data_IF_603087107882
#
_entry.id   IF_603087107882
#
_cell.length_a   1.000
_cell.length_b   1.000
_cell.length_c   1.000
_cell.angle_alpha   90.00
_cell.angle_beta   90.00
_cell.angle_gamma   90.00
#
_symmetry.space_group_name_H-M   'P 1'
#
loop_
_entity.id
_entity.type
_entity.pdbx_description
1 polymer ?
#
# COMPACT_ATOMS: atom_id res chain seq x y z
N UNK A 1 -10.93 1.23 18.68
CA UNK A 1 -10.68 0.00 17.98
C UNK A 1 -11.06 -1.19 18.67
N UNK A 2 -12.01 -1.94 18.48
CA UNK A 2 -12.47 -3.25 18.72
C UNK A 2 -11.20 -4.03 18.76
N UNK A 3 -10.90 -5.07 19.84
CA UNK A 3 -9.57 -5.85 20.15
C UNK A 3 -10.08 -7.16 18.80
N UNK A 4 -8.85 -6.90 18.02
CA UNK A 4 -8.75 -8.35 16.69
C UNK A 4 -9.17 -7.60 15.33
N UNK A 5 -9.49 -6.37 15.06
CA UNK A 5 -9.88 -5.73 13.59
C UNK A 5 -9.06 -5.18 13.14
N UNK A 6 -8.61 -5.85 11.72
CA UNK A 6 -7.35 -5.40 10.87
C UNK A 6 -7.75 -3.85 10.28
N UNK A 7 -6.39 -3.29 10.73
CA UNK A 7 -6.20 -2.02 10.46
C UNK A 7 -7.08 -1.76 8.75
N UNK A 8 -8.03 -0.61 8.52
CA UNK A 8 -8.14 -0.43 7.10
C UNK A 8 -6.51 0.43 6.37
N UNK A 9 -6.88 0.35 5.29
CA UNK A 9 -5.27 1.13 4.39
C UNK A 9 -5.40 2.72 4.88
N UNK A 10 -6.74 3.41 4.78
CA UNK A 10 -7.04 4.53 4.90
C UNK A 10 -7.01 5.24 6.73
N UNK A 11 -7.13 4.09 7.69
CA UNK A 11 -6.89 4.44 8.69
C UNK A 11 -5.41 4.87 9.62
N UNK A 12 -4.79 3.54 8.38
CA UNK A 12 -3.09 3.74 8.41
C UNK A 12 -2.88 5.12 8.03
N UNK A 13 -3.18 5.19 6.83
CA UNK A 13 -2.62 6.78 6.52
C UNK A 13 -2.79 7.74 6.89
N UNK A 14 -3.97 8.09 7.77
CA UNK A 14 -4.81 8.91 8.40
C UNK A 14 -3.91 8.97 9.66
N UNK A 15 -3.82 8.15 10.41
CA UNK A 15 -2.46 8.03 11.43
C UNK A 15 -1.36 8.38 11.02
N UNK A 16 -0.72 7.82 9.97
CA UNK A 16 0.45 7.80 9.75
C UNK A 16 0.78 9.31 9.36
N UNK A 17 -0.15 10.35 8.58
CA UNK A 17 -0.17 11.69 8.43
C UNK A 17 -0.07 12.54 9.37
N UNK A 18 -1.36 12.25 10.10
CA UNK A 18 -0.89 13.28 11.92
C UNK A 18 0.30 12.99 12.20
N UNK A 19 0.95 11.77 12.16
CA UNK A 19 2.32 11.34 13.03
C UNK A 19 3.35 12.24 12.14
N UNK A 20 3.34 12.29 10.85
CA UNK A 20 4.17 13.14 9.62
C UNK A 20 4.11 14.41 10.08
N UNK A 21 2.76 15.26 9.68
CA UNK A 21 2.70 16.21 10.26
C UNK A 21 2.83 17.06 11.64
N UNK A 22 2.63 16.21 13.09
CA UNK A 22 3.07 16.27 14.11
C UNK A 22 5.02 16.68 13.94
N UNK A 23 5.57 15.36 13.37
CA UNK A 23 6.90 15.61 13.04
C UNK A 23 7.34 17.24 12.65
N UNK A 24 7.28 17.17 11.95
CA UNK A 24 7.13 18.64 10.98
C UNK A 24 6.70 19.64 12.04
N UNK A 25 5.66 19.80 12.65
CA UNK A 25 5.19 21.09 13.37
C UNK A 25 6.32 21.12 14.63
N UNK A 26 6.53 20.38 15.60
CA UNK A 26 7.50 20.10 16.80
C UNK A 26 9.01 20.94 16.01
N UNK A 27 9.22 20.80 15.01
CA UNK A 27 10.67 21.66 14.53
C UNK A 27 10.59 22.64 13.96
N UNK A 28 9.51 22.85 13.41
CA UNK A 28 9.18 24.53 13.09
C UNK A 28 7.72 25.32 13.16
N UNK A 29 7.54 25.94 14.65
CA UNK A 29 6.74 27.03 15.02
C UNK A 29 6.36 27.89 14.12
N UNK A 30 7.62 28.22 12.97
CA UNK A 30 7.72 29.81 12.27
C UNK A 30 6.64 30.17 11.14
N UNK A 31 6.02 28.90 10.76
CA UNK A 31 5.30 28.58 9.58
C UNK A 31 4.17 28.87 10.13
N UNK A 32 3.37 29.98 9.77
CA UNK A 32 1.72 30.27 10.40
C UNK A 32 0.88 30.09 8.67
N UNK A 33 1.75 29.97 7.90
CA UNK A 33 0.83 29.65 6.37
C UNK A 33 2.08 28.57 5.99
N UNK A 34 1.34 27.85 5.01
CA UNK A 34 1.81 26.74 3.93
C UNK A 34 1.44 26.42 2.82
N UNK A 35 2.12 26.40 1.91
CA UNK A 35 1.59 26.16 0.29
C UNK A 35 2.13 24.27 0.53
N UNK A 36 1.11 23.85 -0.26
CA UNK A 36 1.17 22.32 -0.48
C UNK A 36 1.49 22.09 -1.55
N UNK A 37 2.43 21.29 -1.94
CA UNK A 37 2.53 21.50 -3.59
C UNK A 37 2.12 19.59 -3.99
N UNK A 38 1.70 19.10 -5.14
CA UNK A 38 1.00 17.74 -5.35
C UNK A 38 1.86 16.62 -5.37
N UNK A 39 1.31 15.43 -4.80
CA UNK A 39 1.49 14.41 -5.90
C UNK A 39 0.53 13.27 -5.68
N UNK A 40 -0.95 13.86 -4.88
CA UNK A 40 -1.92 13.45 -6.05
C UNK A 40 -2.89 14.68 -5.19
N UNK A 41 -4.47 14.19 -5.45
CA UNK A 41 -5.50 15.19 -4.89
C UNK A 41 -6.05 14.52 -3.88
N UNK A 42 -6.14 13.17 -3.85
CA UNK A 42 -6.47 12.40 -2.73
C UNK A 42 -5.21 12.43 -1.25
N UNK A 43 -3.93 12.11 -1.49
CA UNK A 43 -3.36 12.54 -0.61
C UNK A 43 -3.14 14.19 -0.60
N UNK A 44 -3.50 14.67 -1.36
CA UNK A 44 -3.22 16.12 -0.70
C UNK A 44 -4.26 16.75 0.67
N UNK A 45 -5.78 16.24 0.01
CA UNK A 45 -6.52 16.29 0.75
C UNK A 45 -6.22 16.00 1.92
N UNK A 46 -6.29 15.06 2.39
CA UNK A 46 -5.58 14.46 3.78
C UNK A 46 -4.40 14.79 4.83
N UNK A 47 -3.45 15.73 4.04
CA UNK A 47 -2.45 16.14 4.75
C UNK A 47 -2.95 17.65 4.54
N UNK A 48 -4.17 18.00 3.40
CA UNK A 48 -4.39 19.87 4.41
C UNK A 48 -5.13 19.64 4.91
N UNK A 49 -6.11 18.74 5.12
CA UNK A 49 -6.93 18.60 6.52
C UNK A 49 -6.39 18.19 7.79
N UNK A 50 -4.90 17.31 7.86
CA UNK A 50 -4.04 17.85 8.73
C UNK A 50 -3.83 18.65 9.63
N UNK A 51 -2.86 19.65 8.71
CA UNK A 51 -2.20 20.82 8.81
C UNK A 51 -3.58 21.90 9.48
N UNK A 52 -4.48 22.22 8.63
CA UNK A 52 -5.93 22.86 9.11
C UNK A 52 -6.16 22.39 11.09
N UNK A 53 -6.44 21.07 10.88
CA UNK A 53 -6.72 20.77 12.36
C UNK A 53 -5.50 20.94 13.43
N UNK A 54 -4.19 21.06 12.69
CA UNK A 54 -3.32 21.88 13.51
C UNK A 54 -3.31 23.34 13.70
N UNK A 55 -4.54 24.13 13.25
CA UNK A 55 -4.50 25.81 13.34
C UNK A 55 -3.47 26.17 12.40
N UNK A 56 -3.09 25.34 11.39
CA UNK A 56 -2.03 26.33 10.20
C UNK A 56 -2.78 26.72 8.82
N UNK A 57 -2.90 27.95 8.72
CA UNK A 57 -3.33 28.42 6.87
C UNK A 57 -2.60 27.66 5.72
N UNK A 58 -3.30 27.58 4.50
CA UNK A 58 -3.06 27.30 3.67
C UNK A 58 -3.64 27.89 2.45
N UNK A 59 -1.97 28.66 1.90
CA UNK A 59 -1.98 29.80 1.22
C UNK A 59 -1.30 29.17 0.26
N UNK A 60 -1.59 29.70 -1.74
CA UNK A 60 -1.07 29.17 -2.45
C UNK A 60 0.60 30.20 -2.67
N UNK A 61 0.87 31.28 -1.51
CA UNK A 61 2.01 32.28 -2.11
C UNK A 61 2.55 32.36 0.05
N UNK A 62 2.38 31.10 -0.10
CA UNK A 62 3.15 30.91 1.44
C UNK A 62 4.64 30.76 1.59
N UNK A 63 5.93 31.01 2.77
CA UNK A 63 7.11 31.10 2.81
C UNK A 63 7.32 29.91 2.93
N UNK A 64 6.69 29.07 3.68
CA UNK A 64 6.87 27.68 3.49
C UNK A 64 6.05 26.90 2.59
N UNK A 65 6.51 26.03 1.87
CA UNK A 65 6.06 24.67 1.08
C UNK A 65 6.12 23.35 1.49
N UNK A 66 5.11 22.69 1.99
CA UNK A 66 5.28 21.16 2.03
C UNK A 66 4.98 20.49 0.79
N UNK A 67 6.22 19.46 0.62
CA UNK A 67 6.00 18.55 -0.38
C UNK A 67 5.37 16.75 0.04
N UNK A 68 4.48 16.67 -0.69
CA UNK A 68 4.40 15.08 -0.81
C UNK A 68 5.06 14.10 -1.15
N UNK A 69 5.95 13.27 -0.61
CA UNK A 69 7.37 12.76 -1.12
C UNK A 69 6.41 11.38 -1.22
N UNK A 70 5.79 10.75 -0.31
CA UNK A 70 5.55 9.65 -0.68
C UNK A 70 4.32 9.61 0.28
N UNK A 71 3.24 9.12 -0.17
CA UNK A 71 1.92 8.70 0.75
C UNK A 71 0.98 7.52 0.19
N UNK A 72 1.74 6.04 0.28
CA UNK A 72 1.53 4.97 -0.15
C UNK A 72 1.11 3.52 0.56
N UNK A 73 0.30 3.16 0.24
CA UNK A 73 0.51 1.41 0.21
C UNK A 73 1.09 0.31 -0.52
N UNK A 74 1.57 -0.57 0.39
CA UNK A 74 2.86 -1.61 -0.59
C UNK A 74 2.62 -2.62 -0.16
N UNK A 75 2.33 -3.80 -0.69
CA UNK A 75 2.01 -5.47 -0.66
C UNK A 75 3.27 -6.13 -1.31
N UNK A 76 3.87 -6.64 0.03
CA UNK A 76 4.97 -7.57 -0.62
C UNK A 76 4.56 -9.29 -0.27
N UNK A 77 5.20 -10.03 -1.12
CA UNK A 77 5.05 -11.62 -0.05
C UNK A 77 5.35 -11.63 1.05
N UNK A 78 4.44 -12.09 1.59
CA UNK A 78 5.11 -12.76 3.41
C UNK A 78 5.97 -13.90 3.26
N UNK A 79 5.37 -14.87 3.32
CA UNK A 79 5.67 -16.49 2.89
C UNK A 79 5.43 -17.37 1.69
N UNK A 80 5.55 -18.08 1.32
CA UNK A 80 5.45 -19.03 0.35
C UNK A 80 4.49 -19.93 0.38
N UNK A 81 4.69 -20.34 2.08
CA UNK A 81 3.67 -21.32 2.37
C UNK A 81 2.61 -20.97 2.83
N UNK A 82 2.04 -19.76 3.04
CA UNK A 82 0.97 -19.09 3.54
C UNK A 82 0.59 -17.88 2.72
N UNK A 83 -0.39 -18.11 2.48
CA UNK A 83 -1.36 -16.96 1.57
C UNK A 83 -1.80 -15.64 2.32
N UNK A 84 -0.40 -14.70 2.38
CA UNK A 84 -0.31 -13.54 3.44
C UNK A 84 0.77 -12.95 3.07
N UNK A 85 0.36 -11.76 3.20
CA UNK A 85 0.63 -10.79 2.32
C UNK A 85 1.26 -9.56 3.64
N UNK A 86 2.79 -9.29 3.38
CA UNK A 86 3.46 -7.74 3.74
C UNK A 86 3.09 -7.09 3.68
N UNK A 87 2.09 -5.82 4.61
CA UNK A 87 1.61 -4.50 4.10
C UNK A 87 2.59 -3.91 4.65
N UNK A 88 2.68 -2.35 3.68
CA UNK A 88 3.60 -1.20 4.50
C UNK A 88 3.18 -0.04 4.21
N UNK A 89 2.60 0.57 5.29
CA UNK A 89 2.15 1.85 4.84
C UNK A 89 3.17 3.01 5.10
N UNK A 90 3.15 3.77 4.09
CA UNK A 90 4.31 4.92 4.55
C UNK A 90 4.01 6.19 4.01
N UNK A 91 3.96 7.36 4.76
CA UNK A 91 3.68 9.17 4.63
C UNK A 91 5.29 9.85 5.09
N UNK A 92 5.60 10.21 3.88
CA UNK A 92 6.78 10.85 3.56
C UNK A 92 6.52 12.25 3.15
N UNK A 93 6.69 13.65 4.33
CA UNK A 93 6.82 15.06 4.24
C UNK A 93 7.83 15.58 4.02
N UNK A 94 8.14 16.58 2.91
CA UNK A 94 9.31 17.72 3.14
C UNK A 94 8.34 19.38 3.33
N UNK A 95 8.98 19.69 4.31
CA UNK A 95 8.95 20.79 4.82
C UNK A 95 9.78 21.99 4.20
N UNK A 96 9.78 22.48 3.12
CA UNK A 96 10.87 23.55 2.76
C UNK A 96 10.52 24.71 3.14
N UNK A 97 11.42 25.92 3.04
CA UNK A 97 11.50 27.18 3.91
C UNK A 97 12.98 27.93 2.96
N UNK A 98 12.98 28.90 3.19
CA UNK A 98 14.19 30.07 2.64
C UNK A 98 15.52 29.49 3.65
N UNK A 99 15.30 28.63 4.61
CA UNK A 99 16.94 27.99 5.02
C UNK A 99 16.91 26.72 5.10
N UNK A 100 16.21 26.07 4.53
CA UNK A 100 16.63 24.57 4.86
C UNK A 100 15.43 23.61 4.42
N UNK A 101 15.77 22.20 3.97
CA UNK A 101 14.76 21.14 4.40
C UNK A 101 14.37 20.51 5.63
N UNK A 102 12.98 20.34 5.84
CA UNK A 102 12.87 19.13 6.86
C UNK A 102 11.87 17.94 6.38
N UNK A 103 12.49 16.81 6.70
CA UNK A 103 11.57 15.42 6.17
C UNK A 103 11.33 14.64 7.70
N UNK A 104 9.92 14.58 7.69
CA UNK A 104 9.26 13.44 8.05
C UNK A 104 8.74 12.57 7.35
N UNK A 105 8.96 11.07 7.99
CA UNK A 105 8.84 10.43 7.91
C UNK A 105 8.18 8.85 8.67
N UNK A 106 7.04 8.41 8.59
CA UNK A 106 6.01 8.12 9.20
C UNK A 106 5.69 6.31 8.35
N UNK A 107 6.08 4.88 8.80
CA UNK A 107 6.30 4.01 8.40
C UNK A 107 5.52 3.16 9.30
N UNK A 108 4.66 2.25 8.85
CA UNK A 108 3.99 1.29 9.35
C UNK A 108 3.92 -0.10 8.42
N UNK A 109 4.07 -1.35 9.33
CA UNK A 109 4.25 -2.92 9.02
C UNK A 109 3.54 -3.38 9.83
N UNK A 110 3.07 -4.26 8.49
CA UNK A 110 1.98 -5.69 9.60
C UNK A 110 1.89 -6.86 8.41
N UNK A 111 1.35 -8.11 9.21
CA UNK A 111 1.28 -9.20 8.04
C UNK A 111 -0.73 -9.07 7.92
N UNK A 112 -1.35 -9.07 6.72
CA UNK A 112 -2.15 -9.56 6.35
C UNK A 112 -2.67 -10.49 5.90
N UNK A 113 -3.90 -11.28 5.76
CA UNK A 113 -4.32 -12.71 5.33
C UNK A 113 -5.03 -11.90 3.78
N UNK A 114 -4.60 -12.41 2.63
CA UNK A 114 -5.08 -12.08 1.28
C UNK A 114 -6.32 -11.99 0.90
N UNK A 115 -7.37 -12.78 1.48
CA UNK A 115 -8.67 -12.96 1.39
C UNK A 115 -8.63 -11.32 2.37
N UNK A 116 -8.37 -10.63 3.31
CA UNK A 116 -9.18 -9.43 3.94
C UNK A 116 -8.78 -8.61 3.21
N UNK A 117 -7.73 -8.72 1.87
CA UNK A 117 -7.91 -7.07 1.36
C UNK A 117 -9.47 -6.63 0.80
N UNK A 118 -9.69 -7.25 0.31
CA UNK A 118 -11.32 -6.32 0.05
C UNK A 118 -12.11 -5.97 1.06
N UNK A 119 -11.24 -6.10 2.50
CA UNK A 119 -12.09 -5.73 3.67
C UNK A 119 -11.11 -3.90 4.24
N UNK A 120 -9.89 -4.39 4.08
CA UNK A 120 -9.07 -3.42 4.32
C UNK A 120 -8.64 -2.16 3.43
N UNK A 121 -8.89 -2.28 1.69
CA UNK A 121 -9.05 -1.20 0.76
C UNK A 121 -10.62 -0.67 0.80
N UNK A 122 -10.25 0.18 0.45
CA UNK A 122 -11.65 0.88 -0.22
C UNK A 122 -12.10 0.89 -1.32
N UNK A 123 -13.14 0.25 -1.42
CA UNK A 123 -13.47 0.21 -3.18
C UNK A 123 -13.30 1.99 -3.59
N UNK A 124 -12.40 1.93 -4.66
CA UNK A 124 -12.59 3.75 -5.57
C UNK A 124 -11.96 4.73 -5.15
N UNK A 125 -11.29 4.47 -3.95
CA UNK A 125 -10.09 5.50 -3.13
C UNK A 125 -8.40 4.70 -3.83
N UNK A 126 -8.04 5.49 -4.87
CA UNK A 126 -6.63 5.72 -5.54
C UNK A 126 -5.43 5.93 -4.30
N UNK A 127 -5.87 6.02 -3.17
CA UNK A 127 -4.66 6.42 -2.26
C UNK A 127 -4.59 5.26 -1.41
N UNK A 128 -5.98 4.51 -1.42
CA UNK A 128 -5.70 3.17 -0.77
C UNK A 128 -5.61 1.50 -1.27
N UNK A 129 -5.79 1.87 -2.47
CA UNK A 129 -5.30 0.48 -3.45
C UNK A 129 -4.10 0.35 -4.01
N UNK A 130 -3.55 -0.51 -3.88
CA UNK A 130 -2.00 -0.89 -4.38
C UNK A 130 -2.04 -2.15 -4.73
N UNK A 131 -0.99 -2.80 -6.21
CA UNK A 131 -0.81 -3.82 -6.79
C UNK A 131 -0.60 -4.34 -5.95
N UNK A 132 -1.44 -5.86 -5.76
CA UNK A 132 -0.89 -7.17 -5.19
C UNK A 132 -0.37 -8.18 -5.76
N UNK A 133 0.59 -8.48 -5.29
CA UNK A 133 1.58 -9.99 -5.56
C UNK A 133 0.79 -10.80 -6.22
N UNK A 134 0.62 -12.03 -7.22
CA UNK A 134 0.12 -13.33 -7.49
C UNK A 134 -0.06 -13.64 -5.90
N UNK A 135 -0.56 -15.34 -6.08
CA UNK A 135 -0.65 -16.13 -4.68
C UNK A 135 0.62 -17.10 -5.41
N UNK A 136 1.25 -17.34 -4.33
CA UNK A 136 2.63 -18.41 -4.00
C UNK A 136 2.25 -19.16 -5.29
N UNK A 137 3.13 -19.98 -6.23
CA UNK A 137 2.48 -21.30 -7.06
C UNK A 137 2.35 -22.92 -6.02
N UNK A 138 1.87 -22.91 -6.38
CA UNK A 138 2.20 -24.48 -5.61
C UNK A 138 2.71 -25.66 -6.52
N UNK A 139 3.34 -26.07 -5.63
CA UNK A 139 4.28 -27.48 -6.82
C UNK A 139 3.47 -28.45 -6.81
N UNK A 140 2.04 -28.48 -7.01
CA UNK A 140 1.11 -28.94 -7.97
C UNK A 140 0.92 -27.84 -9.45
N UNK A 141 0.77 -26.79 -8.96
CA UNK A 141 0.58 -26.20 -10.85
C UNK A 141 1.65 -26.12 -11.00
N UNK A 142 3.28 -26.26 -10.51
CA UNK A 142 4.10 -26.20 -11.17
C UNK A 142 5.03 -27.01 -12.00
N UNK A 143 4.43 -28.33 -11.61
CA UNK A 143 5.02 -29.42 -11.68
C UNK A 143 4.39 -31.09 -11.76
N UNK A 144 2.92 -31.20 -11.20
CA UNK A 144 2.44 -32.22 -11.29
C UNK A 144 1.50 -32.36 -12.13
N UNK A 145 0.48 -31.25 -12.11
CA UNK A 145 -0.64 -30.73 -13.02
C UNK A 145 0.09 -31.11 -14.60
N UNK A 146 1.21 -30.65 -15.34
CA UNK A 146 1.52 -31.11 -16.63
C UNK A 146 1.82 -32.43 -16.38
N UNK A 147 2.54 -32.81 -15.97
CA UNK A 147 2.92 -34.21 -15.74
C UNK A 147 1.60 -35.35 -15.96
N UNK A 148 0.80 -34.91 -15.35
CA UNK A 148 -0.85 -35.81 -15.40
C UNK A 148 -1.39 -35.25 -16.55
N UNK A 149 -1.08 -34.20 -17.12
CA UNK A 149 -1.94 -33.88 -18.46
C UNK A 149 -1.15 -34.62 -19.45
N UNK A 150 0.63 -34.90 -19.43
CA UNK A 150 0.61 -35.25 -20.53
C UNK A 150 1.21 -36.90 -20.16
N UNK A 151 0.72 -37.68 -19.28
CA UNK A 151 0.50 -39.02 -19.31
C UNK A 151 -0.96 -39.02 -19.66
N UNK A 152 -1.89 -38.75 -19.12
CA UNK A 152 -3.03 -39.11 -19.32
C UNK A 152 -3.13 -38.50 -20.59
N UNK A 153 -2.92 -38.04 -21.91
CA UNK A 153 -2.69 -37.97 -23.32
C UNK A 153 -2.29 -39.22 -23.83
N UNK A 154 -0.99 -39.32 -22.95
CA UNK A 154 0.09 -40.76 -23.62
C UNK A 154 -0.99 -42.01 -23.41
N UNK A 155 -1.54 -42.34 -21.60
CA UNK A 155 -2.55 -43.60 -21.92
C UNK A 155 -3.43 -43.53 -23.03
N UNK A 156 -4.39 -42.07 -23.10
CA UNK A 156 -5.49 -42.26 -24.27
C UNK A 156 -5.13 -42.61 -25.44
N UNK A 157 -4.01 -42.23 -26.09
CA UNK A 157 -3.28 -42.30 -27.10
C UNK A 157 -2.97 -44.09 -27.39
N UNK A 158 -2.34 -44.76 -26.17
CA UNK A 158 -1.87 -45.77 -26.09
C UNK A 158 -3.20 -46.53 -26.26
N UNK A 159 -4.12 -46.29 -25.37
CA UNK A 159 -5.77 -47.00 -25.02
C UNK A 159 -6.11 -47.32 -26.52
N UNK A 160 -6.19 -45.52 -27.42
CA UNK A 160 -6.59 -45.58 -28.68
C UNK A 160 -5.59 -46.47 -29.51
N UNK A 161 -4.64 -46.61 -29.20
CA UNK A 161 -3.94 -47.74 -30.98
C UNK A 161 -3.75 -49.47 -30.27
N UNK A 162 -4.33 -49.75 -29.27
CA UNK A 162 -4.29 -51.14 -28.66
C UNK A 162 -6.19 -51.60 -28.62
N UNK A 163 -6.99 -50.57 -29.05
CA UNK A 163 -8.02 -51.07 -29.02
C UNK A 163 -8.37 -51.15 -30.68
N UNK A 164 -7.42 -50.00 -31.35
CA UNK A 164 -7.44 -50.65 -33.09
C UNK A 164 -6.35 -51.37 -33.84
N UNK A 165 -5.78 -52.05 -33.04
CA UNK A 165 -4.65 -52.93 -33.48
C UNK A 165 -5.74 -54.19 -33.28
N UNK A 166 -6.80 -54.80 -32.62
CA UNK A 166 -7.94 -55.73 -32.50
C UNK A 166 -8.59 -55.54 -33.76
#
# INVERSE_FOLDING_TARGET
MAPGQVPTNFSLLDSLSTQAVSQLLQHHLLCDSVTIVPLDAVARWLIVEKWKAAGKEITPAAPCTVAIADCTIRYALHATERDSLQRQARVELRLLWAWGVHRAVAVYHDTIARSDLAAVELPRSELTTSPVPPPPRSVWDDLVEPVVIVASVATTLLLLFTARTR
#
